data_IF_184312164972
#
_entry.id   IF_184312164972
#
_cell.length_a   1.000
_cell.length_b   1.000
_cell.length_c   1.000
_cell.angle_alpha   90.00
_cell.angle_beta   90.00
_cell.angle_gamma   90.00
#
_symmetry.space_group_name_H-M   'P 1'
#
loop_
_entity.id
_entity.type
_entity.pdbx_description
1 polymer ?
#
# COMPACT_ATOMS: atom_id res chain seq x y z
N UNK A 1 15.53 -10.69 4.21
CA UNK A 1 14.91 -10.67 5.51
C UNK A 1 13.81 -10.96 5.80
N UNK A 2 13.22 -12.07 6.81
CA UNK A 2 11.77 -12.39 6.87
C UNK A 2 11.94 -10.97 8.32
N UNK A 3 10.53 -10.34 7.73
CA UNK A 3 10.16 -8.84 8.44
C UNK A 3 8.70 -9.34 8.91
N UNK A 4 8.55 -8.81 9.67
CA UNK A 4 6.93 -9.14 10.78
C UNK A 4 6.14 -8.32 10.92
N UNK A 5 4.88 -7.52 10.53
CA UNK A 5 4.72 -6.30 11.21
C UNK A 5 3.83 -6.67 11.95
N UNK A 6 3.78 -6.29 13.25
CA UNK A 6 2.63 -6.39 14.16
C UNK A 6 1.86 -4.90 14.30
N UNK A 7 0.27 -4.87 14.45
CA UNK A 7 -0.13 -3.50 14.69
C UNK A 7 -0.41 -4.02 16.01
N UNK A 8 -0.05 -2.83 17.00
CA UNK A 8 -0.24 -3.01 18.43
C UNK A 8 -0.93 -1.86 18.77
N UNK A 9 -1.44 -0.94 18.17
CA UNK A 9 -2.55 0.38 18.68
C UNK A 9 -3.21 0.79 17.51
N UNK A 10 -4.32 1.03 17.45
CA UNK A 10 -5.16 2.19 16.79
C UNK A 10 -5.71 3.32 17.45
N UNK A 11 -5.24 4.44 17.05
CA UNK A 11 -6.27 5.51 17.48
C UNK A 11 -6.79 6.41 16.26
N UNK A 12 -8.39 6.30 16.74
CA UNK A 12 -8.73 7.28 15.75
C UNK A 12 -8.58 9.06 16.14
N UNK A 13 -7.94 10.10 15.38
CA UNK A 13 -8.56 11.21 15.45
C UNK A 13 -9.08 11.89 15.82
N UNK A 14 -9.19 12.71 17.00
CA UNK A 14 -10.39 13.97 17.30
C UNK A 14 -9.81 14.86 16.45
N UNK A 15 -11.21 15.68 15.99
CA UNK A 15 -11.19 16.98 15.23
C UNK A 15 -10.04 17.30 15.36
N UNK A 16 -9.74 18.02 16.78
CA UNK A 16 -8.45 18.94 16.84
C UNK A 16 -7.33 18.38 16.71
N UNK A 17 -6.74 16.71 16.77
CA UNK A 17 -5.72 16.15 16.21
C UNK A 17 -5.85 16.60 14.66
N UNK A 18 -7.21 16.03 14.30
CA UNK A 18 -7.10 16.72 12.44
C UNK A 18 -6.97 17.75 11.87
N UNK A 19 -7.30 18.57 12.71
CA UNK A 19 -6.66 20.26 12.23
C UNK A 19 -5.64 21.00 12.16
N UNK A 20 -5.01 20.12 13.38
CA UNK A 20 -3.20 20.20 13.48
C UNK A 20 -2.72 19.23 12.11
N UNK A 21 -3.11 18.21 12.21
CA UNK A 21 -2.06 17.39 11.63
C UNK A 21 -2.40 17.58 9.99
N UNK A 22 -3.76 17.95 9.38
CA UNK A 22 -4.38 17.66 8.40
C UNK A 22 -3.69 18.92 7.42
N UNK A 23 -3.53 19.16 6.37
CA UNK A 23 -3.31 20.25 5.87
C UNK A 23 -4.24 20.23 4.33
N UNK A 24 -5.31 20.71 4.28
CA UNK A 24 -6.49 20.63 3.15
C UNK A 24 -5.73 21.63 2.21
N UNK A 25 -5.74 20.84 0.51
CA UNK A 25 -5.27 21.50 -0.43
C UNK A 25 -5.74 23.33 -0.91
N UNK A 26 -5.32 23.54 -1.46
CA UNK A 26 -5.99 25.43 -1.84
C UNK A 26 -7.08 25.10 -3.35
N UNK A 27 -6.98 23.89 -3.96
CA UNK A 27 -7.67 23.42 -4.37
C UNK A 27 -9.43 23.03 -3.93
N UNK A 28 -8.93 22.78 -2.50
CA UNK A 28 -10.47 22.56 -2.03
C UNK A 28 -10.91 21.47 -1.99
N UNK A 29 -12.25 21.19 -1.23
CA UNK A 29 -12.73 20.15 -1.09
C UNK A 29 -12.65 18.51 -0.36
N UNK A 30 -12.40 17.65 -0.66
CA UNK A 30 -11.49 16.38 -0.30
C UNK A 30 -10.30 16.44 -0.18
N UNK A 31 -9.56 17.06 -0.78
CA UNK A 31 -8.43 16.78 -1.55
C UNK A 31 -7.09 17.66 -0.18
N UNK A 32 -5.91 16.67 0.48
CA UNK A 32 -4.87 16.97 1.15
C UNK A 32 -3.88 17.32 0.62
N UNK A 33 -2.85 17.72 1.12
CA UNK A 33 -1.77 18.21 0.79
C UNK A 33 -0.79 17.21 1.18
N UNK A 34 0.13 16.12 0.43
CA UNK A 34 0.81 14.98 0.98
C UNK A 34 1.98 15.17 1.26
N UNK A 35 3.11 15.79 1.37
CA UNK A 35 4.27 15.81 1.72
C UNK A 35 4.00 17.36 2.78
N UNK A 36 2.78 17.98 2.92
CA UNK A 36 3.22 18.94 4.32
C UNK A 36 2.46 18.30 4.82
N UNK A 37 1.08 17.60 5.12
CA UNK A 37 0.71 17.19 5.73
C UNK A 37 1.53 15.39 6.79
N UNK A 38 2.34 14.79 5.81
CA UNK A 38 3.54 13.71 6.23
C UNK A 38 4.30 14.32 7.30
N UNK A 39 4.85 16.06 6.89
CA UNK A 39 5.86 16.96 8.05
C UNK A 39 4.61 17.07 9.02
N UNK A 40 3.87 17.60 9.10
CA UNK A 40 2.74 17.94 10.13
C UNK A 40 2.62 16.93 11.50
N UNK A 41 2.45 15.57 10.44
CA UNK A 41 1.94 14.42 11.20
C UNK A 41 3.47 13.90 12.19
N UNK A 42 4.88 13.88 11.24
CA UNK A 42 5.81 13.76 12.16
C UNK A 42 6.10 14.58 13.24
N UNK A 43 5.97 15.90 12.91
CA UNK A 43 6.05 16.76 13.85
C UNK A 43 5.39 16.83 15.25
N UNK A 44 3.57 16.24 15.04
CA UNK A 44 3.20 16.24 16.16
C UNK A 44 3.55 14.60 16.71
N UNK A 45 3.71 13.92 15.96
CA UNK A 45 4.52 12.71 16.99
C UNK A 45 5.63 13.07 17.26
N UNK A 46 6.11 13.69 17.25
CA UNK A 46 7.45 13.96 17.83
C UNK A 46 7.29 14.72 19.10
N UNK A 47 6.41 15.77 19.06
CA UNK A 47 6.19 16.21 20.43
C UNK A 47 5.10 15.93 21.06
N UNK A 48 4.28 14.63 20.78
CA UNK A 48 3.66 14.16 21.52
C UNK A 48 4.62 12.40 22.02
N UNK A 49 6.11 12.89 21.74
CA UNK A 49 6.65 11.51 21.92
C UNK A 49 6.37 10.54 23.29
N UNK A 50 6.16 10.94 24.53
CA UNK A 50 6.05 10.58 25.47
C UNK A 50 4.62 9.00 25.11
N UNK A 51 3.70 9.52 24.05
CA UNK A 51 2.65 8.53 24.07
C UNK A 51 3.24 8.04 22.80
N UNK A 52 3.81 8.21 21.64
CA UNK A 52 4.24 7.31 20.43
C UNK A 52 5.44 6.63 20.55
N UNK A 53 6.58 6.98 21.39
CA UNK A 53 7.74 6.44 21.48
C UNK A 53 8.15 4.73 21.08
N UNK A 54 7.22 4.16 22.05
CA UNK A 54 7.29 2.33 21.80
C UNK A 54 6.71 1.99 20.46
N UNK A 55 6.46 2.81 19.77
CA UNK A 55 5.83 2.17 18.54
C UNK A 55 6.63 2.52 16.96
N UNK A 56 7.32 1.36 16.53
CA UNK A 56 8.70 1.25 15.65
C UNK A 56 8.74 2.08 14.40
N UNK A 57 7.14 2.35 14.14
CA UNK A 57 6.31 3.44 13.23
C UNK A 57 5.31 3.76 13.21
N UNK A 58 4.75 4.78 12.44
CA UNK A 58 3.42 4.98 12.86
C UNK A 58 2.62 5.38 11.06
N UNK A 59 1.46 4.92 11.16
CA UNK A 59 0.65 5.05 10.10
C UNK A 59 -0.50 5.89 9.96
N UNK A 60 -1.03 6.97 9.35
CA UNK A 60 -2.16 7.69 9.54
C UNK A 60 -3.08 6.96 8.15
N UNK A 61 -4.39 6.55 8.33
CA UNK A 61 -4.81 6.05 7.23
C UNK A 61 -6.07 7.32 7.48
N UNK A 62 -6.25 7.68 6.19
CA UNK A 62 -7.22 9.13 5.33
C UNK A 62 -8.33 7.83 4.01
N UNK A 63 -9.64 9.14 4.47
CA UNK A 63 -10.19 9.34 3.44
C UNK A 63 -10.40 10.42 2.44
N UNK A 64 -9.89 10.95 2.74
CA UNK A 64 -8.99 12.22 1.92
C UNK A 64 -8.36 11.57 0.91
N UNK A 65 -8.57 12.50 -0.05
CA UNK A 65 -7.68 12.70 -1.67
C UNK A 65 -6.32 13.41 -1.68
N UNK A 66 -5.35 12.36 -1.19
CA UNK A 66 -4.25 12.97 -0.89
C UNK A 66 -3.34 13.47 -2.42
N UNK A 67 -3.00 14.74 -2.46
CA UNK A 67 -2.78 15.22 -3.69
C UNK A 67 -1.18 16.38 -3.51
N UNK A 68 -0.41 16.46 -4.83
CA UNK A 68 0.47 17.84 -4.46
C UNK A 68 0.16 18.89 -5.41
N UNK A 69 0.35 20.46 -5.22
CA UNK A 69 0.13 21.08 -6.32
C UNK A 69 1.15 21.77 -6.82
N UNK A 70 1.15 21.95 -8.04
CA UNK A 70 2.25 22.73 -8.65
C UNK A 70 1.60 23.78 -9.92
N UNK A 71 1.89 24.50 -9.58
CA UNK A 71 1.45 25.59 -10.17
C UNK A 71 0.24 26.12 -10.09
N UNK A 72 -0.76 25.67 -11.37
CA UNK A 72 -2.16 25.57 -11.18
C UNK A 72 -2.55 23.87 -11.36
N UNK A 73 -1.85 23.05 -11.40
CA UNK A 73 -2.26 21.77 -11.48
C UNK A 73 -2.40 21.37 -10.18
N UNK A 74 -2.79 20.03 -10.27
CA UNK A 74 -3.15 19.13 -9.14
C UNK A 74 -2.74 17.99 -9.55
N UNK A 75 -1.86 17.19 -8.53
CA UNK A 75 -1.12 16.07 -9.15
C UNK A 75 -2.02 14.90 -7.60
N UNK A 76 -2.70 13.67 -8.16
CA UNK A 76 -3.30 12.51 -7.37
C UNK A 76 -1.85 11.73 -7.05
N UNK A 77 -1.90 11.38 -5.33
CA UNK A 77 -0.96 10.39 -5.12
C UNK A 77 -1.96 9.45 -3.94
N UNK A 78 -1.53 8.49 -3.72
CA UNK A 78 -2.21 7.52 -3.07
C UNK A 78 -1.81 7.48 -1.46
N UNK A 79 -0.40 7.57 -1.16
CA UNK A 79 0.22 7.61 0.00
C UNK A 79 1.61 8.44 0.20
N UNK A 80 2.15 8.44 1.17
CA UNK A 80 3.66 9.32 1.04
C UNK A 80 4.43 8.90 2.89
N UNK A 81 5.86 8.74 2.57
CA UNK A 81 6.29 8.12 4.19
C UNK A 81 7.64 8.31 3.82
N UNK A 82 8.49 8.29 4.28
CA UNK A 82 9.77 9.05 4.70
C UNK A 82 10.95 7.39 4.52
N UNK A 83 11.61 7.47 3.24
CA UNK A 83 12.18 6.36 3.13
C UNK A 83 13.47 6.04 4.64
N UNK A 84 13.72 4.70 5.09
CA UNK A 84 14.47 4.40 5.87
C UNK A 84 13.85 5.23 7.45
N UNK A 85 13.22 5.79 7.48
CA UNK A 85 12.96 6.27 8.93
C UNK A 85 12.26 5.61 9.95
N UNK A 86 12.08 4.45 9.81
CA UNK A 86 11.83 3.60 11.09
C UNK A 86 12.58 3.65 11.94
N UNK A 87 12.27 3.96 13.22
CA UNK A 87 13.39 4.09 14.62
C UNK A 87 14.05 5.03 14.57
N UNK A 88 12.89 6.29 13.71
CA UNK A 88 13.39 7.81 13.73
C UNK A 88 12.29 8.78 14.30
N UNK A 89 12.74 10.13 14.30
CA UNK A 89 11.59 11.10 14.87
C UNK A 89 10.69 11.45 13.64
N UNK A 90 11.56 10.47 12.22
CA UNK A 90 10.38 10.70 10.87
C UNK A 90 9.55 9.23 10.68
N UNK A 91 9.69 8.49 11.70
CA UNK A 91 9.03 7.15 11.17
C UNK A 91 7.26 6.83 11.16
N UNK A 92 6.84 8.40 10.43
CA UNK A 92 5.84 8.36 9.95
C UNK A 92 5.33 8.17 8.52
N UNK A 93 4.09 7.30 8.05
CA UNK A 93 3.35 7.14 6.59
C UNK A 93 2.04 7.67 6.76
N UNK A 94 1.56 8.18 5.39
CA UNK A 94 0.13 8.80 5.55
C UNK A 94 -0.27 7.54 4.32
N UNK A 95 -1.57 7.09 3.85
CA UNK A 95 -2.03 7.07 2.58
C UNK A 95 -3.38 6.53 2.90
N UNK A 96 -4.13 6.65 1.84
CA UNK A 96 -5.44 6.57 1.43
C UNK A 96 -6.07 5.32 1.73
N UNK A 97 -7.34 5.40 2.05
CA UNK A 97 -8.34 3.85 1.83
C UNK A 97 -9.44 4.04 1.47
N UNK A 98 -10.24 3.48 0.59
CA UNK A 98 -11.66 3.24 0.28
C UNK A 98 -12.18 2.88 1.52
N UNK A 99 -13.42 2.78 2.34
CA UNK A 99 -13.99 1.99 3.15
C UNK A 99 -14.49 0.58 2.72
N UNK A 100 -14.27 -0.93 2.84
CA UNK A 100 -14.72 -1.82 2.42
C UNK A 100 -14.32 -2.42 0.81
N UNK A 101 -13.28 -1.21 0.52
CA UNK A 101 -12.68 -1.65 -0.81
C UNK A 101 -11.07 -2.66 -0.83
N UNK A 102 -10.63 -2.85 0.08
CA UNK A 102 -9.57 -3.32 0.44
C UNK A 102 -8.11 -2.15 -0.42
N UNK A 103 -8.64 -0.89 -0.61
CA UNK A 103 -7.62 -0.21 -1.71
C UNK A 103 -6.48 -0.03 -0.71
N UNK A 104 -6.86 0.36 0.32
CA UNK A 104 -5.63 1.00 1.36
C UNK A 104 -4.06 -0.08 1.63
N UNK A 105 -4.31 -1.45 1.04
CA UNK A 105 -3.60 -2.46 1.65
C UNK A 105 -2.72 -2.59 0.79
N UNK A 106 -2.82 -2.17 -0.76
CA UNK A 106 -1.77 -1.69 -1.43
C UNK A 106 -0.59 -0.66 -0.98
N UNK A 107 -1.35 0.65 -0.64
CA UNK A 107 -0.94 1.52 -0.64
C UNK A 107 0.06 1.68 0.75
N UNK A 108 -0.58 1.24 1.81
CA UNK A 108 0.04 1.16 2.82
C UNK A 108 1.35 -0.13 3.22
N UNK A 109 1.40 -0.88 2.14
CA UNK A 109 2.58 -1.83 2.16
C UNK A 109 4.00 -1.33 1.23
N UNK A 110 3.63 -0.23 -0.20
CA UNK A 110 3.93 0.36 -0.05
C UNK A 110 4.57 1.32 0.31
N UNK A 111 3.76 1.98 0.93
CA UNK A 111 4.30 2.81 1.74
C UNK A 111 5.19 2.78 3.23
N UNK A 112 4.94 1.45 3.86
CA UNK A 112 5.74 1.13 5.08
C UNK A 112 6.92 0.44 4.30
N UNK A 113 6.79 -0.07 3.25
CA UNK A 113 8.25 -0.32 2.82
C UNK A 113 9.31 0.79 2.40
N UNK A 114 8.73 1.74 2.07
CA UNK A 114 9.78 3.11 2.12
C UNK A 114 9.84 3.21 3.59
N UNK A 115 8.88 3.32 4.49
CA UNK A 115 9.88 3.46 6.06
C UNK A 115 10.95 2.12 6.20
N UNK A 116 10.30 0.88 5.68
CA UNK A 116 11.57 0.16 5.92
C UNK A 116 12.76 0.32 4.87
N UNK A 117 13.14 1.20 4.26
CA UNK A 117 14.49 1.85 3.58
C UNK A 117 14.58 1.60 2.17
N UNK A 118 13.23 0.95 1.52
CA UNK A 118 13.01 0.34 -0.22
C UNK A 118 12.87 2.18 -0.98
N UNK A 119 13.34 2.37 -1.62
CA UNK A 119 13.30 3.64 -2.43
C UNK A 119 12.32 2.88 -3.61
N UNK A 120 11.97 3.66 -4.72
CA UNK A 120 11.28 3.02 -5.42
C UNK A 120 12.32 2.11 -6.45
N UNK A 121 12.15 1.37 -7.53
CA UNK A 121 12.28 0.74 -8.28
C UNK A 121 13.02 1.14 -9.24
N UNK A 122 14.53 1.40 -9.95
CA UNK A 122 15.19 2.38 -10.58
C UNK A 122 15.86 3.59 -9.59
N UNK A 123 15.18 3.87 -8.63
CA UNK A 123 15.57 5.12 -7.97
C UNK A 123 17.30 5.02 -7.38
N UNK A 124 17.51 5.71 -7.11
CA UNK A 124 18.88 6.14 -5.71
C UNK A 124 18.45 6.03 -4.47
N UNK A 125 19.15 5.33 -3.77
CA UNK A 125 19.00 5.34 -1.84
C UNK A 125 18.95 6.87 -2.04
N UNK A 126 18.26 7.73 -0.91
CA UNK A 126 18.10 9.14 -0.67
C UNK A 126 19.58 9.25 0.18
N UNK A 127 20.08 10.59 0.15
CA UNK A 127 21.34 10.91 0.70
C UNK A 127 21.42 10.74 2.22
N UNK A 128 20.39 11.18 2.89
CA UNK A 128 20.44 10.70 4.74
C UNK A 128 20.61 9.42 4.87
N UNK A 129 20.41 8.71 4.22
CA UNK A 129 21.05 7.00 4.29
C UNK A 129 22.71 6.75 3.94
N UNK A 130 23.20 7.54 3.49
CA UNK A 130 24.72 8.15 3.54
C UNK A 130 25.02 6.89 2.04
N UNK A 131 26.08 6.49 2.09
CA UNK A 131 26.66 5.32 1.18
C UNK A 131 25.74 3.49 1.14
N UNK A 132 24.75 3.47 0.59
CA UNK A 132 23.80 2.47 0.64
C UNK A 132 23.15 2.24 -1.39
N UNK A 133 23.11 1.07 -1.46
CA UNK A 133 22.52 0.68 -2.39
C UNK A 133 21.80 1.21 -3.54
N UNK A 134 20.25 1.68 -2.89
CA UNK A 134 19.43 2.08 -3.59
C UNK A 134 18.96 0.51 -4.29
N UNK A 135 18.17 1.46 -5.22
CA UNK A 135 17.48 -0.01 -6.08
C UNK A 135 17.78 0.35 -7.39
N UNK A 136 19.02 1.14 -8.44
CA UNK A 136 18.81 1.60 -9.46
C UNK A 136 19.15 0.40 -10.37
N UNK A 137 19.34 -0.98 -9.52
CA UNK A 137 19.70 -2.49 -10.37
C UNK A 137 18.09 -2.57 -10.37
N UNK A 138 17.02 -2.34 -9.98
CA UNK A 138 15.81 -2.97 -10.18
C UNK A 138 15.03 -2.18 -11.12
N UNK A 139 14.57 -2.74 -12.17
CA UNK A 139 13.89 -2.01 -13.10
C UNK A 139 12.40 -1.55 -12.68
N UNK A 140 11.86 -0.15 -13.10
CA UNK A 140 10.83 0.26 -12.43
C UNK A 140 9.94 -0.55 -13.38
N UNK A 141 10.21 -0.92 -14.82
CA UNK A 141 9.31 -1.65 -15.32
C UNK A 141 9.05 -3.59 -15.29
N UNK A 142 9.83 -3.93 -14.05
CA UNK A 142 9.16 -5.32 -13.69
C UNK A 142 8.77 -5.19 -12.88
N UNK A 143 7.86 -4.21 -12.24
CA UNK A 143 6.11 -4.34 -12.07
C UNK A 143 6.49 -4.79 -10.51
N UNK A 144 7.50 -4.53 -9.75
CA UNK A 144 7.41 -5.36 -8.46
C UNK A 144 6.87 -3.92 -7.59
N UNK A 145 6.56 -4.41 -6.16
CA UNK A 145 5.46 -3.28 -4.83
C UNK A 145 5.65 -1.66 -5.36
N UNK A 146 7.56 -1.93 -5.30
CA UNK A 146 7.64 -0.54 -5.12
C UNK A 146 7.99 0.65 -6.24
N UNK A 147 7.13 -0.28 -7.56
CA UNK A 147 6.37 0.33 -9.07
C UNK A 147 4.97 0.64 -8.77
N UNK A 148 4.98 1.79 -9.41
CA UNK A 148 3.05 2.01 -9.64
C UNK A 148 2.54 0.85 -10.90
N UNK A 149 3.87 0.16 -12.00
CA UNK A 149 3.40 -0.87 -12.33
C UNK A 149 2.35 -2.43 -12.26
N UNK A 150 1.03 -2.83 -12.28
CA UNK A 150 0.27 -3.18 -11.62
C UNK A 150 -0.11 -4.70 -12.63
N UNK A 151 1.26 -5.09 -14.09
CA UNK A 151 0.35 -6.14 -14.99
C UNK A 151 0.59 -7.32 -14.86
N UNK A 152 1.49 -7.53 -13.49
CA UNK A 152 2.08 -8.82 -13.59
C UNK A 152 2.78 -8.93 -12.26
N UNK A 153 2.29 -10.24 -12.22
CA UNK A 153 2.51 -10.89 -10.86
C UNK A 153 4.15 -10.45 -9.32
N UNK A 154 4.21 -9.35 -10.12
CA UNK A 154 5.91 -9.06 -9.49
C UNK A 154 4.90 -8.03 -8.76
N UNK A 155 3.97 -7.11 -8.71
CA UNK A 155 3.01 -6.46 -7.99
C UNK A 155 2.87 -6.91 -6.67
N UNK A 156 3.05 -8.13 -6.15
CA UNK A 156 3.01 -9.09 -4.61
C UNK A 156 4.00 -9.31 -4.29
N UNK A 157 5.15 -8.37 -4.63
CA UNK A 157 6.49 -8.59 -4.35
C UNK A 157 7.23 -7.79 -4.12
N UNK A 158 8.60 -7.58 -3.54
CA UNK A 158 9.53 -6.50 -3.15
C UNK A 158 10.60 -7.19 -4.12
N UNK A 159 10.74 -6.02 -4.97
CA UNK A 159 12.26 -6.64 -5.68
C UNK A 159 13.10 -6.68 -4.86
N UNK A 160 14.55 -7.89 -5.45
CA UNK A 160 15.50 -7.76 -4.67
C UNK A 160 16.73 -6.35 -3.70
N UNK A 161 16.37 -5.28 -4.55
CA UNK A 161 16.88 -4.08 -4.02
C UNK A 161 16.07 -3.66 -2.67
N UNK A 162 15.11 -3.83 -3.05
CA UNK A 162 14.14 -3.31 -1.18
C UNK A 162 14.58 -4.47 -0.29
N UNK A 163 14.54 -5.76 -0.97
CA UNK A 163 15.02 -6.77 0.41
C UNK A 163 16.47 -6.40 0.90
N UNK A 164 17.05 -6.41 -0.15
CA UNK A 164 18.66 -5.73 -0.06
C UNK A 164 18.51 -4.50 1.08
N UNK A 165 18.21 -3.33 0.51
CA UNK A 165 17.80 -1.74 1.33
C UNK A 165 16.95 -2.42 2.93
N UNK A 166 16.20 -3.26 2.85
CA UNK A 166 15.65 -3.31 4.52
C UNK A 166 16.61 -4.53 5.41
N UNK A 167 17.52 -4.89 4.55
CA UNK A 167 18.60 -5.69 5.16
C UNK A 167 19.75 -5.07 5.72
N UNK A 168 20.11 -4.54 4.83
CA UNK A 168 21.13 -3.07 5.29
C UNK A 168 20.36 -2.41 6.34
N UNK A 169 18.96 -1.49 6.46
CA UNK A 169 19.13 -0.85 7.17
C UNK A 169 18.57 -1.38 9.13
N UNK A 170 18.60 -2.71 8.93
CA UNK A 170 18.83 -3.29 10.52
C UNK A 170 19.88 -3.35 10.66
N UNK A 171 20.77 -2.78 9.70
CA UNK A 171 22.79 -2.98 10.69
C UNK A 171 23.05 -1.98 10.70
N UNK A 172 22.32 -0.60 10.00
CA UNK A 172 22.76 0.48 10.55
C UNK A 172 22.39 1.12 12.17
N UNK A 173 23.50 2.22 12.46
CA UNK A 173 23.17 2.61 14.03
C UNK A 173 21.92 2.97 14.46
N UNK A 174 21.03 2.73 15.51
CA UNK A 174 20.10 3.66 15.67
C UNK A 174 19.01 2.64 15.05
N UNK A 175 18.97 1.55 14.41
CA UNK A 175 17.70 1.00 13.74
C UNK A 175 17.57 -0.33 14.75
N UNK A 176 18.27 -0.37 15.82
CA UNK A 176 17.89 -1.53 16.81
C UNK A 176 16.40 -1.87 17.09
N UNK A 177 15.46 -1.09 16.84
CA UNK A 177 14.20 -1.25 17.40
C UNK A 177 13.56 -2.74 16.26
N UNK A 178 13.81 -2.35 15.30
CA UNK A 178 13.94 -3.90 13.48
C UNK A 178 14.42 -5.14 14.19
N UNK A 179 15.09 -5.51 15.67
CA UNK A 179 15.75 -6.39 15.59
C UNK A 179 14.96 -7.08 16.63
N UNK A 180 14.42 -6.09 17.52
CA UNK A 180 14.39 -6.63 18.96
C UNK A 180 12.45 -6.71 18.37
N UNK A 181 12.27 -7.57 19.66
CA UNK A 181 10.42 -7.66 19.95
C UNK A 181 10.09 -7.45 21.28
N UNK A 182 9.71 -6.14 21.68
CA UNK A 182 9.08 -5.39 22.65
C UNK A 182 7.60 -5.67 22.87
N UNK A 183 7.11 -6.24 22.26
CA UNK A 183 5.65 -6.04 22.39
C UNK A 183 5.28 -7.97 22.12
N UNK A 184 4.17 -8.78 23.47
CA UNK A 184 3.40 -9.42 23.40
C UNK A 184 1.92 -9.35 22.85
N UNK A 185 1.34 -8.59 22.46
CA UNK A 185 0.08 -8.14 22.14
C UNK A 185 0.20 -7.60 20.59
N UNK A 186 -1.02 -8.35 19.79
CA UNK A 186 -0.71 -8.04 17.82
C UNK A 186 -2.55 -8.14 17.95
N UNK A 187 -2.68 -7.10 17.13
CA UNK A 187 -4.17 -7.18 16.85
C UNK A 187 -4.14 -7.61 15.15
N UNK A 188 -3.49 -8.29 14.72
CA UNK A 188 -3.21 -9.26 13.59
C UNK A 188 -4.26 -10.61 13.79
N UNK A 189 -4.91 -10.34 13.87
CA UNK A 189 -6.42 -11.77 14.05
C UNK A 189 -7.24 -11.76 13.08
N UNK A 190 -7.41 -10.87 11.73
CA UNK A 190 -8.05 -11.19 10.84
C UNK A 190 -7.29 -12.11 9.82
N UNK A 191 -7.54 -13.58 9.79
CA UNK A 191 -7.08 -14.29 8.97
C UNK A 191 -8.27 -14.48 7.58
N UNK A 192 -8.93 -13.74 7.40
CA UNK A 192 -9.71 -13.60 6.17
C UNK A 192 -9.51 -12.82 4.95
N UNK A 193 -8.90 -13.67 3.49
CA UNK A 193 -8.73 -13.20 2.61
C UNK A 193 -9.65 -12.13 2.04
N UNK A 194 -9.38 -10.65 1.13
CA UNK A 194 -10.27 -9.90 0.74
C UNK A 194 -11.47 -10.21 -0.54
N UNK A 195 -10.95 -11.36 -1.46
CA UNK A 195 -11.68 -12.02 -2.22
C UNK A 195 -13.06 -12.65 -1.44
N UNK A 196 -13.06 -13.36 -0.34
CA UNK A 196 -14.05 -13.82 0.36
C UNK A 196 -15.15 -12.83 0.85
N UNK A 197 -15.06 -11.14 0.91
CA UNK A 197 -16.19 -10.36 0.79
C UNK A 197 -16.22 -9.39 0.00
N UNK A 198 -15.33 -9.01 -0.98
CA UNK A 198 -15.47 -8.66 -2.37
C UNK A 198 -15.21 -9.70 -3.90
N UNK A 199 -16.50 -9.99 -4.01
CA UNK A 199 -16.57 -10.65 -5.58
C UNK A 199 -16.02 -10.13 -6.90
N UNK A 200 -15.77 -10.91 -7.76
CA UNK A 200 -15.32 -10.95 -8.92
C UNK A 200 -16.06 -9.43 -9.65
N UNK A 201 -17.20 -9.32 -9.60
CA UNK A 201 -18.49 -8.11 -10.10
C UNK A 201 -17.62 -6.84 -9.48
N UNK A 202 -17.59 -6.99 -8.10
CA UNK A 202 -17.39 -5.83 -7.29
C UNK A 202 -16.03 -5.02 -7.72
N UNK A 203 -14.83 -6.05 -7.41
CA UNK A 203 -13.59 -5.92 -7.78
C UNK A 203 -13.62 -4.59 -9.41
N UNK A 204 -14.07 -5.62 -10.38
CA UNK A 204 -14.13 -4.68 -11.61
C UNK A 204 -14.52 -3.15 -11.44
N UNK A 205 -15.86 -3.52 -10.53
CA UNK A 205 -16.44 -1.75 -10.17
C UNK A 205 -15.57 -0.69 -9.35
N UNK A 206 -14.44 -1.51 -8.66
CA UNK A 206 -13.57 -0.92 -7.55
C UNK A 206 -12.70 -0.51 -8.70
N UNK A 207 -12.39 -1.41 -9.23
CA UNK A 207 -10.50 -0.74 -10.32
C UNK A 207 -10.84 0.18 -11.35
N UNK A 208 -12.24 -0.34 -11.70
CA UNK A 208 -12.83 0.87 -13.01
C UNK A 208 -13.62 1.36 -13.29
N UNK A 209 -14.03 2.82 -11.83
CA UNK A 209 -14.86 3.33 -11.17
C UNK A 209 -15.49 4.06 -11.86
N UNK A 210 -15.26 4.56 -13.37
CA UNK A 210 -15.67 5.04 -14.39
C UNK A 210 -16.29 4.27 -15.41
N UNK A 211 -16.20 3.23 -15.16
CA UNK A 211 -16.73 2.03 -16.43
C UNK A 211 -17.84 1.94 -15.49
N UNK A 212 -19.18 2.39 -16.20
CA UNK A 212 -20.63 2.31 -15.66
C UNK A 212 -20.91 0.97 -16.50
N UNK A 213 -21.62 -0.21 -15.66
CA UNK A 213 -22.07 -1.47 -16.32
C UNK A 213 -20.69 -1.75 -16.42
N UNK A 214 -19.82 -2.04 -16.11
CA UNK A 214 -18.63 -2.99 -16.18
C UNK A 214 -18.68 -4.28 -14.80
N UNK A 215 -18.62 -5.63 -15.16
CA UNK A 215 -18.79 -6.71 -14.60
C UNK A 215 -17.92 -7.76 -14.65
N UNK A 216 -17.46 -8.76 -13.73
CA UNK A 216 -16.38 -9.81 -14.55
C UNK A 216 -16.96 -10.68 -15.48
N UNK A 217 -16.55 -10.85 -16.37
CA UNK A 217 -16.69 -11.23 -17.35
C UNK A 217 -16.81 -13.05 -17.29
N UNK A 218 -17.77 -13.66 -16.97
CA UNK A 218 -18.52 -15.51 -16.86
C UNK A 218 -17.56 -16.12 -17.69
N UNK A 219 -17.00 -17.16 -17.24
CA UNK A 219 -16.51 -18.45 -18.34
C UNK A 219 -15.68 -18.08 -18.83
N UNK A 220 -14.79 -16.87 -19.00
CA UNK A 220 -13.56 -16.51 -18.84
C UNK A 220 -13.13 -16.43 -17.34
N UNK A 221 -12.12 -17.51 -17.14
CA UNK A 221 -12.24 -18.22 -15.96
C UNK A 221 -11.34 -16.93 -15.23
N UNK A 222 -11.13 -16.50 -14.22
CA UNK A 222 -10.05 -15.93 -13.33
C UNK A 222 -8.58 -17.20 -13.77
N UNK A 223 -8.25 -17.45 -15.03
CA UNK A 223 -6.97 -18.09 -15.30
C UNK A 223 -5.30 -17.39 -15.02
N UNK A 224 -4.85 -17.30 -13.76
CA UNK A 224 -4.00 -17.25 -13.25
C UNK A 224 -4.34 -15.87 -12.40
N UNK A 225 -5.20 -15.91 -12.18
CA UNK A 225 -5.85 -14.84 -11.41
C UNK A 225 -6.22 -13.65 -11.82
N UNK A 226 -6.72 -13.46 -13.24
CA UNK A 226 -6.78 -12.53 -13.82
C UNK A 226 -8.22 -11.99 -14.18
N UNK A 227 -8.44 -11.01 -13.44
CA UNK A 227 -10.20 -10.78 -13.38
C UNK A 227 -10.05 -10.03 -15.20
N UNK A 228 -11.48 -10.34 -15.98
CA UNK A 228 -11.67 -10.02 -17.12
C UNK A 228 -12.79 -9.36 -17.39
N UNK A 229 -12.86 -7.46 -16.75
CA UNK A 229 -13.63 -6.57 -16.79
C UNK A 229 -14.46 -6.46 -17.98
N UNK A 230 -15.12 -6.62 -17.77
CA UNK A 230 -16.19 -5.90 -19.14
C UNK A 230 -15.66 -4.79 -19.33
N UNK A 231 -16.02 -4.15 -20.66
CA UNK A 231 -15.97 -2.97 -21.06
C UNK A 231 -17.08 -2.56 -22.21
N UNK A 232 -18.12 -1.85 -21.73
CA UNK A 232 -19.20 -1.55 -22.98
C UNK A 232 -18.12 -0.48 -24.17
N UNK A 233 -18.96 -1.19 -24.87
CA UNK A 233 -18.62 -0.17 -26.62
C UNK A 233 -18.72 1.18 -26.20
N UNK A 234 -19.41 1.71 -25.50
CA UNK A 234 -19.43 3.08 -25.53
C UNK A 234 -18.21 3.89 -24.69
N UNK A 235 -17.25 3.15 -24.32
CA UNK A 235 -16.30 3.41 -24.11
C UNK A 235 -15.03 3.71 -25.30
N UNK A 236 -14.94 2.31 -25.84
CA UNK A 236 -13.79 2.21 -26.54
C UNK A 236 -14.08 1.72 -28.46
N UNK A 237 -15.52 2.14 -28.41
CA UNK A 237 -16.33 1.86 -29.64
C UNK A 237 -17.17 0.36 -30.14
N UNK A 238 -16.36 -0.45 -29.04
CA UNK A 238 -17.09 -2.33 -29.44
C UNK A 238 -16.40 -2.70 -27.90
N UNK A 239 -17.40 -3.38 -27.56
CA UNK A 239 -17.36 -4.45 -26.46
C UNK A 239 -16.20 -5.39 -26.87
N UNK A 240 -15.54 -4.84 -25.03
CA UNK A 240 -14.36 -5.23 -24.86
C UNK A 240 -13.58 -5.96 -23.46
N UNK A 241 -12.39 -5.68 -22.67
CA UNK A 241 -12.21 -6.16 -21.17
C UNK A 241 -11.10 -5.51 -20.85
N UNK A 242 -10.62 -5.37 -19.68
CA UNK A 242 -9.66 -4.91 -19.28
C UNK A 242 -9.32 -5.75 -18.24
N UNK A 243 -8.02 -5.41 -18.19
CA UNK A 243 -7.50 -7.14 -17.27
C UNK A 243 -6.93 -6.38 -15.64
N UNK A 244 -6.99 -7.31 -15.03
CA UNK A 244 -6.89 -6.85 -13.44
C UNK A 244 -6.49 -8.28 -12.54
N UNK A 245 -5.41 -8.04 -11.75
CA UNK A 245 -5.06 -9.10 -10.85
C UNK A 245 -6.33 -9.16 -9.64
N UNK A 246 -6.39 -10.22 -9.55
CA UNK A 246 -7.97 -10.64 -8.65
C UNK A 246 -6.88 -10.69 -6.90
N UNK A 247 -8.10 -9.98 -6.28
CA UNK A 247 -8.08 -9.81 -4.65
C UNK A 247 -7.73 -11.10 -4.19
N UNK A 248 -6.68 -11.66 -3.02
CA UNK A 248 -6.42 -12.73 -2.92
C UNK A 248 -8.00 -13.32 -1.96
N UNK A 249 -8.13 -14.70 -1.92
CA UNK A 249 -9.23 -14.94 -1.73
C UNK A 249 -10.62 -15.60 -2.73
N UNK A 250 -9.91 -14.52 -3.81
CA UNK A 250 -10.83 -14.54 -5.29
C UNK A 250 -10.82 -16.07 -5.67
N UNK A 251 -12.43 -17.10 -5.80
CA UNK A 251 -12.24 -18.09 -6.69
C UNK A 251 -11.76 -18.02 -7.92
N UNK A 252 -11.26 -19.19 -8.29
CA UNK A 252 -10.13 -19.17 -9.28
C UNK A 252 -10.62 -20.46 -10.21
N UNK A 253 -11.42 -21.39 -9.41
CA UNK A 253 -11.76 -22.44 -10.02
C UNK A 253 -12.96 -22.85 -10.04
N UNK A 254 -13.46 -24.31 -10.84
CA UNK A 254 -14.45 -24.84 -10.48
C UNK A 254 -14.00 -25.68 -8.16
N UNK A 255 -13.12 -25.82 -8.44
CA UNK A 255 -12.90 -26.44 -6.75
C UNK A 255 -12.69 -25.49 -5.90
N UNK A 256 -13.75 -25.29 -5.12
CA UNK A 256 -14.29 -24.52 -3.89
C UNK A 256 -13.11 -24.20 -3.33
N UNK A 257 -12.07 -25.15 -2.73
CA UNK A 257 -10.71 -25.28 -1.91
C UNK A 257 -9.58 -24.43 -2.70
N UNK A 258 -9.91 -24.07 -3.82
CA UNK A 258 -9.08 -23.16 -4.67
C UNK A 258 -9.11 -21.38 -4.82
N UNK A 259 -8.22 -20.99 -4.36
CA UNK A 259 -8.39 -19.35 -4.03
C UNK A 259 -7.30 -18.40 -5.17
N UNK A 260 -7.77 -17.22 -5.44
CA UNK A 260 -6.17 -16.80 -5.65
C UNK A 260 -5.50 -15.73 -3.96
N UNK A 261 -3.88 -16.03 -4.35
CA UNK A 261 -3.27 -15.86 -3.34
C UNK A 261 -2.12 -15.57 -3.56
N UNK A 262 -1.61 -13.96 -3.98
CA UNK A 262 -0.35 -13.64 -4.54
C UNK A 262 -0.01 -13.47 -6.54
N UNK A 263 -1.37 -13.62 -6.67
CA UNK A 263 -1.67 -13.95 -8.44
C UNK A 263 -1.61 -15.27 -8.39
N UNK A 264 -1.76 -16.25 -7.91
CA UNK A 264 -2.02 -17.94 -8.08
C UNK A 264 -3.05 -18.11 -7.71
N UNK A 265 -3.85 -18.94 -8.58
CA UNK A 265 -4.86 -19.97 -8.54
C UNK A 265 -3.88 -20.91 -7.71
N UNK A 266 -4.28 -21.39 -6.07
CA UNK A 266 -4.07 -22.50 -5.29
C UNK A 266 -4.59 -22.63 -3.53
N UNK A 267 -4.89 -23.92 -3.37
CA UNK A 267 -5.57 -23.94 -2.37
C UNK A 267 -5.18 -23.05 -1.29
N UNK A 268 -6.74 -22.48 -0.59
CA UNK A 268 -6.94 -21.56 0.18
C UNK A 268 -6.09 -21.86 1.60
N UNK A 269 -5.07 -20.77 1.83
CA UNK A 269 -4.42 -20.85 2.99
C UNK A 269 -4.88 -21.30 3.87
N UNK A 270 -4.46 -22.38 5.25
CA UNK A 270 -4.88 -22.39 6.34
C UNK A 270 -4.57 -21.14 7.59
N UNK A 271 -3.29 -21.24 6.74
CA UNK A 271 -2.70 -19.70 7.68
C UNK A 271 -1.73 -18.99 6.88
N UNK A 272 -2.65 -17.86 6.56
CA UNK A 272 -2.23 -16.76 5.59
C UNK A 272 -1.42 -15.98 6.45
N UNK A 273 0.01 -15.63 5.92
CA UNK A 273 1.09 -15.21 6.94
C UNK A 273 1.51 -13.92 6.50
#
# INVERSE_FOLDING_TARGET
PAVRNRIVGFELLTVSQDEEIILRAKAGGNLITGRPTLAKYRDYIKRHNQRYKQYDMLFLVTGLDIVEEYGQGVMQYAGFAYIGAVCTDARVGIGEDIPKTWFGVRVIAHEVAHLLGCPHDGDSAPGVLGRVPGSTHCPWADGYLMSYIMTNRNQFKFSSCCKAMISYLTRMRGRECMTRIDVNTTYNKEISLPGKYIKADKQCKIFFPSLQGTYSIPGKHVEDCRLHCFVPKQYYGYDTFLEQMAFDGTSCSDDPSKVCYNGFCKDHPKNPR
#
